data_IF_300998479461
#
_entry.id   IF_300998479461
#
_cell.length_a   1.000
_cell.length_b   1.000
_cell.length_c   1.000
_cell.angle_alpha   90.00
_cell.angle_beta   90.00
_cell.angle_gamma   90.00
#
_symmetry.space_group_name_H-M   'P 1'
#
loop_
_entity.id
_entity.type
_entity.pdbx_description
1 polymer ?
#
# COMPACT_ATOMS: atom_id res chain seq x y z
N UNK A 1 11.15 17.13 -24.36
CA UNK A 1 10.54 17.27 -23.37
C UNK A 1 9.63 15.84 -23.43
N UNK A 2 9.27 15.05 -21.98
CA UNK A 2 8.73 14.16 -22.07
C UNK A 2 7.03 14.24 -21.79
N UNK A 3 6.42 13.79 -23.20
CA UNK A 3 4.76 14.11 -23.07
C UNK A 3 4.03 12.36 -23.66
N UNK A 4 3.20 12.58 -22.53
CA UNK A 4 2.02 11.30 -22.85
C UNK A 4 0.73 11.62 -23.79
N UNK A 5 0.06 10.68 -23.83
CA UNK A 5 -0.83 11.19 -24.43
C UNK A 5 -1.83 9.82 -24.59
N UNK A 6 -2.81 9.92 -23.72
CA UNK A 6 -4.21 8.41 -24.08
C UNK A 6 -5.20 8.68 -24.94
N UNK A 7 -5.02 7.90 -25.94
CA UNK A 7 -5.79 7.98 -27.39
C UNK A 7 -6.94 6.77 -27.33
N UNK A 8 -7.59 6.94 -27.99
CA UNK A 8 -8.69 5.93 -28.89
C UNK A 8 -10.19 5.26 -27.33
N UNK A 9 -10.06 6.18 -26.30
CA UNK A 9 -10.73 5.64 -25.55
C UNK A 9 -11.98 4.98 -25.95
N UNK A 10 -12.05 3.18 -25.50
CA UNK A 10 -13.21 2.99 -25.90
C UNK A 10 -13.48 2.12 -24.57
N UNK A 11 -14.88 2.90 -24.03
CA UNK A 11 -15.36 2.37 -22.64
C UNK A 11 -16.78 1.45 -23.11
N UNK A 12 -16.84 0.24 -22.61
CA UNK A 12 -17.68 -0.76 -21.91
C UNK A 12 -17.79 -0.39 -20.43
N UNK A 13 -19.18 -1.12 -20.03
CA UNK A 13 -19.31 -1.59 -18.91
C UNK A 13 -18.52 -2.49 -18.23
N UNK A 14 -17.64 -3.40 -18.73
CA UNK A 14 -16.82 -4.46 -18.19
C UNK A 14 -15.59 -4.17 -18.28
N UNK A 15 -14.95 -3.18 -19.52
CA UNK A 15 -13.43 -3.12 -20.19
C UNK A 15 -13.81 -1.56 -20.72
N UNK A 16 -12.39 -1.14 -20.36
CA UNK A 16 -11.90 0.18 -21.17
C UNK A 16 -10.82 -0.19 -21.90
N UNK A 17 -10.50 -0.30 -22.99
CA UNK A 17 -9.21 -0.24 -24.08
C UNK A 17 -8.62 1.14 -24.03
N UNK A 18 -7.52 1.83 -24.10
CA UNK A 18 -7.07 2.63 -24.29
C UNK A 18 -5.77 3.20 -25.08
N UNK A 19 -5.20 4.01 -25.82
CA UNK A 19 -3.86 3.94 -26.65
C UNK A 19 -3.02 5.00 -25.73
N UNK A 20 -1.77 4.62 -25.59
CA UNK A 20 -1.01 5.28 -24.57
C UNK A 20 0.58 5.32 -26.01
N UNK A 21 0.30 7.09 -26.05
CA UNK A 21 1.48 7.30 -26.71
C UNK A 21 2.49 8.06 -26.36
N UNK A 22 3.92 8.06 -25.96
CA UNK A 22 4.98 8.53 -25.55
C UNK A 22 5.87 8.98 -26.28
N UNK A 23 5.88 10.26 -25.75
CA UNK A 23 7.36 10.56 -27.00
C UNK A 23 8.35 11.23 -25.78
N UNK A 24 9.38 10.80 -25.36
CA UNK A 24 10.48 11.46 -24.76
C UNK A 24 11.77 11.58 -25.87
N UNK A 25 12.89 12.51 -24.84
CA UNK A 25 13.89 13.14 -25.46
C UNK A 25 14.58 11.62 -25.71
N UNK A 26 15.46 11.58 -27.19
CA UNK A 26 16.13 10.74 -27.45
C UNK A 26 15.74 8.92 -27.33
N UNK A 27 14.64 8.95 -27.43
CA UNK A 27 13.94 7.88 -27.32
C UNK A 27 12.34 7.53 -28.07
N UNK A 28 12.35 6.53 -29.25
CA UNK A 28 11.40 6.83 -30.25
C UNK A 28 10.23 6.77 -29.66
N UNK A 29 9.47 7.47 -30.64
CA UNK A 29 8.07 7.60 -30.27
C UNK A 29 7.30 6.04 -29.90
N UNK A 30 6.63 6.06 -28.77
CA UNK A 30 6.20 4.35 -28.35
C UNK A 30 4.90 4.41 -27.76
N UNK A 31 4.38 3.04 -28.86
CA UNK A 31 2.79 3.90 -28.44
C UNK A 31 2.16 2.06 -28.04
N UNK A 32 1.22 2.11 -27.07
CA UNK A 32 1.60 0.78 -26.45
C UNK A 32 -0.43 0.59 -26.11
N UNK A 33 -0.82 -0.56 -26.42
CA UNK A 33 -2.45 -0.31 -26.38
C UNK A 33 -2.52 -1.11 -24.75
N UNK A 34 -3.33 -0.40 -23.89
CA UNK A 34 -3.82 -0.76 -22.45
C UNK A 34 -5.09 -1.14 -22.16
N UNK A 35 -5.12 -1.56 -21.00
CA UNK A 35 -6.53 -1.98 -20.70
C UNK A 35 -6.94 -1.83 -19.60
N UNK A 36 -8.33 -1.56 -18.86
CA UNK A 36 -8.76 -1.55 -17.66
C UNK A 36 -10.13 -2.57 -17.62
N UNK A 37 -10.33 -3.93 -17.02
CA UNK A 37 -11.30 -4.89 -17.31
C UNK A 37 -11.63 -5.41 -16.11
N UNK A 38 -12.87 -5.24 -15.57
CA UNK A 38 -13.67 -5.28 -14.45
C UNK A 38 -14.53 -6.64 -14.38
N UNK A 39 -14.44 -6.98 -12.90
CA UNK A 39 -15.37 -8.74 -13.01
C UNK A 39 -16.65 -8.19 -13.05
N UNK A 40 -17.14 -6.95 -12.78
CA UNK A 40 -18.26 -6.82 -12.87
C UNK A 40 -18.26 -5.43 -14.04
N UNK A 41 -20.07 -5.26 -13.85
CA UNK A 41 -20.33 -3.99 -14.98
C UNK A 41 -19.80 -2.19 -13.76
N UNK A 42 -19.49 -1.55 -14.67
CA UNK A 42 -18.86 -0.28 -14.07
C UNK A 42 -18.89 1.05 -15.03
N UNK A 43 -19.68 1.86 -14.68
CA UNK A 43 -19.59 2.89 -15.26
C UNK A 43 -18.72 4.34 -15.09
N UNK A 44 -17.59 3.51 -15.57
CA UNK A 44 -16.81 5.11 -15.12
C UNK A 44 -16.52 6.13 -15.35
N UNK A 45 -16.79 7.32 -14.78
CA UNK A 45 -16.97 8.55 -15.21
C UNK A 45 -15.78 8.89 -15.91
N UNK A 46 -15.65 10.12 -16.83
CA UNK A 46 -14.65 10.43 -17.42
C UNK A 46 -13.63 11.01 -16.46
N UNK A 47 -13.86 11.34 -15.23
CA UNK A 47 -12.96 12.45 -14.49
C UNK A 47 -12.49 11.36 -13.73
N UNK A 48 -13.34 10.18 -13.17
CA UNK A 48 -12.55 8.83 -12.65
C UNK A 48 -11.69 8.47 -13.53
N UNK A 49 -11.80 8.31 -14.83
CA UNK A 49 -10.70 7.52 -15.71
C UNK A 49 -9.56 8.96 -15.98
N UNK A 50 -10.06 9.74 -16.25
CA UNK A 50 -9.03 10.35 -16.42
C UNK A 50 -7.92 11.09 -14.79
N UNK A 51 -8.38 10.71 -13.76
CA UNK A 51 -7.83 10.72 -12.46
C UNK A 51 -6.98 9.34 -12.11
N UNK A 52 -7.56 7.66 -12.76
CA UNK A 52 -6.60 6.80 -13.10
C UNK A 52 -5.63 6.78 -14.34
N UNK A 53 -5.68 7.56 -14.69
CA UNK A 53 -4.59 8.35 -15.92
C UNK A 53 -3.66 8.56 -15.21
N UNK A 54 -4.05 10.21 -14.60
CA UNK A 54 -3.07 10.84 -13.48
C UNK A 54 -2.46 9.62 -12.60
N UNK A 55 -2.88 8.64 -11.76
CA UNK A 55 -2.49 8.23 -11.11
C UNK A 55 -1.67 7.11 -11.38
N UNK A 56 -1.51 6.56 -12.48
CA UNK A 56 -0.75 5.59 -13.29
C UNK A 56 0.56 6.72 -13.76
N UNK A 57 0.73 8.11 -14.04
CA UNK A 57 2.03 8.66 -14.55
C UNK A 57 2.33 9.79 -12.96
N UNK A 58 1.42 10.33 -12.64
CA UNK A 58 2.09 11.48 -11.31
C UNK A 58 2.58 12.53 -12.20
N UNK A 59 3.85 13.15 -12.18
CA UNK A 59 4.99 13.80 -12.48
C UNK A 59 5.63 13.54 -13.19
N UNK A 60 5.57 12.09 -13.63
CA UNK A 60 6.74 11.64 -14.61
C UNK A 60 6.54 12.26 -16.00
N UNK A 61 5.82 12.74 -16.60
CA UNK A 61 5.66 13.80 -17.66
C UNK A 61 5.23 15.13 -17.56
N UNK A 62 5.94 16.04 -18.34
CA UNK A 62 5.86 17.30 -18.36
C UNK A 62 4.67 17.94 -19.28
N UNK A 63 3.88 16.90 -20.72
CA UNK A 63 3.06 17.66 -21.14
C UNK A 63 2.02 16.39 -21.19
N UNK A 64 0.80 15.96 -20.75
CA UNK A 64 -0.48 15.20 -20.67
C UNK A 64 -1.46 15.79 -21.24
N UNK A 65 -1.81 14.81 -22.22
CA UNK A 65 -3.19 15.01 -23.16
C UNK A 65 -3.86 13.93 -23.10
N UNK A 66 -5.15 13.97 -22.76
CA UNK A 66 -6.20 12.83 -22.33
C UNK A 66 -7.33 13.29 -23.31
N UNK A 67 -7.64 12.20 -23.83
CA UNK A 67 -8.89 12.00 -25.22
C UNK A 67 -10.07 12.13 -25.04
N UNK A 68 -10.53 12.50 -23.69
CA UNK A 68 -11.61 12.43 -23.08
C UNK A 68 -12.20 13.85 -23.10
N UNK A 69 -13.50 14.45 -23.02
CA UNK A 69 -14.37 15.66 -22.19
C UNK A 69 -14.52 15.88 -21.01
N UNK A 70 -13.93 16.54 -20.24
CA UNK A 70 -13.41 16.57 -19.31
C UNK A 70 -14.12 17.80 -18.53
N UNK A 71 -14.96 18.05 -17.16
CA UNK A 71 -15.06 19.35 -16.70
C UNK A 71 -14.12 20.13 -16.09
N UNK A 72 -14.50 21.14 -16.37
CA UNK A 72 -13.59 22.32 -16.23
C UNK A 72 -12.01 22.21 -14.41
N UNK A 73 -13.41 21.57 -13.37
CA UNK A 73 -13.34 21.76 -12.12
C UNK A 73 -11.82 20.68 -12.26
N UNK A 74 -12.14 19.70 -12.45
CA UNK A 74 -11.41 18.09 -12.80
C UNK A 74 -10.00 18.71 -13.41
N UNK A 75 -9.89 19.53 -14.53
CA UNK A 75 -9.05 19.77 -15.55
C UNK A 75 -8.30 20.56 -14.53
N UNK A 76 -8.62 21.36 -13.66
CA UNK A 76 -8.38 22.56 -12.86
C UNK A 76 -7.71 21.62 -11.99
N UNK A 77 -8.02 20.89 -10.70
CA UNK A 77 -7.82 20.08 -9.83
C UNK A 77 -6.37 19.22 -10.28
N UNK A 78 -6.61 18.59 -11.38
CA UNK A 78 -5.47 18.10 -11.98
C UNK A 78 -4.09 18.65 -12.43
N UNK A 79 -4.48 20.01 -13.33
CA UNK A 79 -3.16 20.81 -13.25
C UNK A 79 -2.58 21.37 -11.90
N UNK A 80 -3.58 21.71 -11.08
CA UNK A 80 -3.12 22.51 -9.76
C UNK A 80 -2.28 21.25 -8.88
N UNK A 81 -2.45 19.90 -9.12
CA UNK A 81 -1.61 19.38 -8.20
C UNK A 81 -0.41 18.57 -8.60
N UNK A 82 -0.35 18.83 -10.10
CA UNK A 82 0.92 18.50 -10.55
C UNK A 82 1.33 19.13 -11.59
N UNK A 83 3.31 19.30 -11.80
CA UNK A 83 4.15 20.31 -12.67
C UNK A 83 4.08 20.00 -14.03
N UNK A 84 2.98 19.57 -14.19
CA UNK A 84 2.88 19.32 -15.62
C UNK A 84 1.64 19.94 -16.36
N UNK A 85 1.32 20.23 -17.97
CA UNK A 85 0.87 20.97 -18.50
C UNK A 85 -0.52 20.05 -19.01
N UNK A 86 -0.81 19.59 -18.42
CA UNK A 86 -2.78 18.66 -18.80
C UNK A 86 -3.49 19.57 -19.69
N UNK A 87 -3.52 18.88 -20.65
CA UNK A 87 -4.90 19.13 -21.85
C UNK A 87 -6.00 17.86 -22.09
N UNK A 88 -6.98 18.39 -22.61
CA UNK A 88 -7.81 17.15 -22.85
C UNK A 88 -8.70 17.62 -24.30
N UNK A 89 -9.11 16.75 -24.82
CA UNK A 89 -10.25 16.56 -26.15
C UNK A 89 -11.24 17.53 -25.61
N UNK A 90 -11.70 18.18 -24.69
CA UNK A 90 -12.81 19.25 -24.53
C UNK A 90 -12.81 19.68 -23.27
N UNK A 91 -13.13 20.85 -22.88
CA UNK A 91 -13.04 21.22 -21.32
C UNK A 91 -14.98 21.59 -21.61
N UNK A 92 -15.33 21.22 -20.70
CA UNK A 92 -16.93 21.17 -20.36
C UNK A 92 -17.44 21.76 -19.64
N UNK A 93 -17.91 22.64 -19.59
CA UNK A 93 -18.63 23.63 -18.93
C UNK A 93 -19.28 23.07 -17.33
N UNK A 94 -18.90 23.15 -15.75
CA UNK A 94 -18.94 22.55 -14.81
C UNK A 94 -20.38 22.10 -14.83
N UNK A 95 -21.07 21.91 -14.44
CA UNK A 95 -22.63 21.38 -13.96
C UNK A 95 -22.74 21.95 -12.98
N UNK A 96 -23.83 22.45 -12.21
CA UNK A 96 -23.93 22.73 -10.86
C UNK A 96 -24.68 21.95 -10.29
N UNK A 97 -25.25 20.64 -10.81
CA UNK A 97 -25.56 19.36 -9.80
C UNK A 97 -24.59 18.23 -9.25
N UNK A 98 -23.68 18.44 -10.26
CA UNK A 98 -22.33 17.26 -9.93
C UNK A 98 -21.59 16.78 -8.59
N UNK A 99 -21.61 17.98 -8.18
CA UNK A 99 -20.74 17.97 -6.52
C UNK A 99 -21.78 17.34 -5.23
N UNK A 100 -22.82 17.59 -5.42
CA UNK A 100 -24.18 16.87 -4.28
C UNK A 100 -24.11 15.48 -3.90
N UNK A 101 -22.80 15.20 -2.59
CA UNK A 101 -23.48 14.06 -1.81
C UNK A 101 -24.39 12.82 -2.18
N UNK A 102 -23.41 12.36 -2.76
CA UNK A 102 -23.45 10.50 -2.35
C UNK A 102 -23.17 10.51 -0.64
N UNK A 103 -24.09 9.03 0.12
CA UNK A 103 -22.85 9.44 1.37
C UNK A 103 -21.84 7.94 1.44
N UNK A 104 -20.68 8.70 0.67
CA UNK A 104 -19.31 8.24 1.16
C UNK A 104 -18.77 7.45 1.54
N UNK A 105 -19.72 6.03 2.61
CA UNK A 105 -19.53 5.98 3.51
C UNK A 105 -18.20 4.36 3.48
N UNK A 106 -18.81 3.80 2.10
CA UNK A 106 -17.74 3.13 1.87
C UNK A 106 -16.29 2.94 2.27
N UNK A 107 -15.41 2.06 2.68
CA UNK A 107 -14.08 1.58 2.95
C UNK A 107 -13.55 0.91 1.43
N UNK A 108 -12.76 1.48 0.41
CA UNK A 108 -12.24 0.67 -0.45
C UNK A 108 -10.88 0.09 0.38
N UNK A 109 -10.61 -1.31 0.82
CA UNK A 109 -9.44 -1.35 1.17
C UNK A 109 -8.40 -2.21 -0.27
N UNK A 110 -7.29 -1.49 -0.71
CA UNK A 110 -6.42 -1.66 -1.82
C UNK A 110 -5.95 -3.56 -1.27
N UNK A 111 -6.31 -4.10 -1.93
CA UNK A 111 -6.39 -5.52 -1.10
C UNK A 111 -5.49 -6.59 -2.11
N UNK A 112 -4.58 -6.62 -1.48
CA UNK A 112 -3.34 -7.85 -2.31
C UNK A 112 -3.74 -9.27 -1.97
N UNK A 113 -4.76 -9.31 -0.07
CA UNK A 113 -4.12 -10.78 0.13
C UNK A 113 -2.86 -11.51 0.75
N UNK A 114 -2.17 -10.20 1.09
CA UNK A 114 -0.80 -10.06 1.98
C UNK A 114 -0.94 -10.07 3.17
N UNK A 115 0.05 -10.51 3.68
CA UNK A 115 -0.85 -10.33 5.62
C UNK A 115 -0.74 -9.07 5.55
N UNK A 116 -0.41 -8.04 5.40
CA UNK A 116 -0.54 -6.58 5.90
C UNK A 116 -1.64 -6.14 5.40
N UNK A 117 -2.53 -6.56 4.08
CA UNK A 117 -4.33 -5.96 3.53
C UNK A 117 -4.78 -6.67 4.35
N UNK A 118 -4.25 -8.17 4.61
CA UNK A 118 -5.31 -9.12 5.44
C UNK A 118 -5.70 -8.61 7.09
N UNK A 119 -4.43 -8.35 7.78
CA UNK A 119 -4.70 -7.79 8.90
C UNK A 119 -5.63 -6.39 8.43
N UNK A 120 -5.20 -5.61 7.75
CA UNK A 120 -5.75 -4.33 7.70
C UNK A 120 -7.50 -4.51 7.37
N UNK A 121 -7.78 -5.73 6.59
CA UNK A 121 -9.60 -6.02 6.24
C UNK A 121 -9.90 -6.48 7.73
N UNK A 122 -9.35 -7.23 8.81
CA UNK A 122 -9.79 -7.30 9.89
C UNK A 122 -9.79 -6.29 10.94
N UNK A 123 -9.15 -5.40 10.65
CA UNK A 123 -9.25 -4.29 11.24
C UNK A 123 -10.63 -2.94 10.65
N UNK A 124 -11.17 -3.51 9.79
CA UNK A 124 -13.08 -2.51 9.33
C UNK A 124 -14.27 -3.35 10.29
N UNK A 125 -15.28 -3.08 9.91
CA UNK A 125 -16.62 -3.62 10.01
C UNK A 125 -16.78 -3.57 8.87
N UNK A 126 -17.09 -4.85 8.45
CA UNK A 126 -17.43 -6.19 7.03
C UNK A 126 -18.40 -4.74 6.42
N UNK A 127 -19.13 -4.39 7.31
CA UNK A 127 -20.67 -3.97 6.73
C UNK A 127 -20.18 -2.59 5.01
N UNK A 128 -19.02 -1.99 5.57
CA UNK A 128 -18.43 -0.70 4.75
C UNK A 128 -17.30 -1.22 3.76
N UNK A 129 -16.79 -1.90 4.02
CA UNK A 129 -15.37 -2.79 3.53
C UNK A 129 -16.11 -3.08 2.69
N UNK A 130 -15.15 -2.74 0.96
CA UNK A 130 -14.77 -2.91 -0.14
C UNK A 130 -13.24 -3.56 -0.40
N UNK A 131 -13.16 -4.95 -0.76
CA UNK A 131 -11.47 -5.50 -1.11
C UNK A 131 -11.84 -4.76 -2.71
N UNK A 132 -10.95 -3.94 -2.96
CA UNK A 132 -10.43 -3.67 -4.37
C UNK A 132 -8.96 -4.19 -4.43
N UNK A 133 -9.54 -5.44 -5.57
CA UNK A 133 -7.86 -6.12 -6.33
C UNK A 133 -7.35 -5.65 -7.57
N UNK A 134 -5.91 -5.18 -8.10
CA UNK A 134 -5.19 -5.14 -9.26
C UNK A 134 -4.92 -6.45 -9.71
N UNK A 135 -5.08 -6.79 -10.66
CA UNK A 135 -4.77 -8.12 -11.54
C UNK A 135 -3.78 -7.42 -12.68
N UNK A 136 -2.54 -7.85 -12.36
CA UNK A 136 -1.58 -6.92 -12.94
C UNK A 136 -0.76 -8.44 -14.58
N UNK A 137 -1.84 -9.78 -14.06
CA UNK A 137 -1.23 -10.50 -14.55
C UNK A 137 0.53 -10.74 -14.94
N UNK A 138 0.88 -11.56 -15.56
CA UNK A 138 2.12 -12.02 -16.06
C UNK A 138 3.11 -12.88 -14.23
N UNK A 139 3.90 -12.09 -14.04
CA UNK A 139 4.59 -12.26 -12.86
C UNK A 139 4.01 -11.89 -11.77
N UNK A 140 3.09 -11.50 -11.55
CA UNK A 140 1.66 -11.32 -10.45
C UNK A 140 0.73 -11.99 -10.88
N UNK A 141 0.72 -13.29 -11.48
CA UNK A 141 -0.88 -13.94 -11.93
C UNK A 141 -0.81 -14.81 -10.30
N UNK A 142 0.28 -15.21 -9.75
CA UNK A 142 0.19 -15.90 -8.33
C UNK A 142 -0.85 -14.81 -7.33
N UNK A 143 -0.52 -13.60 -7.60
CA UNK A 143 -1.45 -12.97 -6.70
C UNK A 143 -3.06 -13.38 -6.80
N UNK A 144 -3.53 -13.11 -7.72
CA UNK A 144 -4.90 -13.37 -8.10
C UNK A 144 -5.59 -14.85 -7.16
N UNK A 145 -4.38 -15.60 -7.50
CA UNK A 145 -4.88 -17.15 -6.53
C UNK A 145 -5.63 -16.71 -5.25
N UNK A 146 -4.66 -16.20 -4.72
CA UNK A 146 -5.16 -15.18 -3.30
C UNK A 146 -6.21 -14.47 -3.10
N UNK A 147 -6.60 -13.35 -3.62
CA UNK A 147 -7.27 -12.20 -3.65
C UNK A 147 -8.66 -13.00 -4.37
N UNK A 148 -8.70 -14.50 -5.40
CA UNK A 148 -10.04 -15.06 -5.49
C UNK A 148 -10.52 -15.42 -4.33
N UNK A 149 -9.79 -16.00 -3.46
CA UNK A 149 -10.84 -16.60 -2.14
C UNK A 149 -11.63 -15.44 -1.79
N UNK A 150 -11.50 -14.29 -2.06
CA UNK A 150 -12.23 -13.04 -1.09
C UNK A 150 -13.56 -12.53 -2.48
N UNK A 151 -14.13 -12.25 -1.42
CA UNK A 151 -15.15 -11.19 -2.53
C UNK A 151 -14.84 -9.91 -2.99
N UNK A 152 -13.84 -9.83 -3.96
CA UNK A 152 -12.98 -8.54 -4.26
C UNK A 152 -13.92 -7.82 -5.57
N UNK A 153 -13.76 -6.87 -5.50
CA UNK A 153 -14.04 -5.75 -7.02
C UNK A 153 -12.69 -5.66 -7.62
N UNK A 154 -12.72 -6.44 -8.62
CA UNK A 154 -11.16 -6.36 -9.57
C UNK A 154 -11.12 -5.50 -11.06
N UNK A 155 -9.55 -4.97 -10.93
CA UNK A 155 -9.68 -4.25 -12.24
C UNK A 155 -8.43 -5.29 -12.65
N UNK A 156 -8.45 -6.23 -13.91
CA UNK A 156 -7.61 -6.41 -14.45
C UNK A 156 -6.54 -5.33 -15.64
N UNK A 157 -5.23 -5.23 -16.07
CA UNK A 157 -4.79 -4.50 -16.47
C UNK A 157 -3.27 -5.25 -16.91
N UNK A 158 -2.66 -4.52 -17.98
CA UNK A 158 -1.50 -4.71 -18.46
C UNK A 158 -0.29 -3.28 -18.15
N UNK A 159 -0.85 -2.46 -17.72
CA UNK A 159 -0.32 -1.18 -17.50
C UNK A 159 1.65 -1.71 -16.54
N UNK A 160 1.45 -2.46 -15.96
CA UNK A 160 2.48 -3.06 -15.56
C UNK A 160 4.26 -3.48 -16.25
N UNK A 161 3.44 -3.75 -17.32
CA UNK A 161 4.43 -4.92 -18.19
C UNK A 161 4.69 -3.97 -19.25
N UNK A 162 3.92 -2.72 -19.59
CA UNK A 162 3.93 -1.20 -20.38
C UNK A 162 5.42 -0.88 -20.26
N UNK A 163 5.93 -0.13 -21.05
CA UNK A 163 7.47 0.85 -21.12
C UNK A 163 6.91 2.10 -20.12
N UNK A 164 5.92 2.71 -20.93
CA UNK A 164 5.51 4.20 -20.22
C UNK A 164 5.27 3.71 -18.71
N UNK A 165 5.17 2.66 -18.47
CA UNK A 165 4.21 2.65 -16.43
C UNK A 165 5.67 2.31 -15.73
N UNK A 166 6.87 1.86 -16.80
CA UNK A 166 8.14 1.54 -15.88
C UNK A 166 9.17 2.38 -16.09
N UNK A 167 8.79 3.35 -16.75
CA UNK A 167 9.30 4.84 -16.67
C UNK A 167 8.70 5.59 -16.00
N UNK A 168 7.25 5.63 -15.98
CA UNK A 168 6.75 6.53 -14.69
C UNK A 168 6.59 6.19 -13.36
N UNK A 169 7.38 5.08 -12.93
CA UNK A 169 6.99 4.56 -11.85
C UNK A 169 8.31 4.60 -11.14
N UNK A 170 9.25 5.35 -11.81
CA UNK A 170 10.31 6.00 -10.96
C UNK A 170 9.91 7.20 -10.31
N UNK A 171 9.27 7.84 -10.08
CA UNK A 171 8.34 8.92 -9.16
C UNK A 171 7.81 8.80 -8.60
N UNK A 172 7.77 7.31 -8.20
CA UNK A 172 6.35 7.04 -7.07
C UNK A 172 5.20 7.50 -7.26
N UNK A 173 4.74 6.77 -8.38
CA UNK A 173 3.10 6.66 -8.58
C UNK A 173 2.13 5.83 -8.01
N UNK A 174 1.18 6.06 -7.24
CA UNK A 174 -0.34 5.50 -6.39
C UNK A 174 -0.41 4.21 -7.22
N UNK A 175 0.23 3.43 -7.77
CA UNK A 175 -0.76 3.01 -9.31
C UNK A 175 -1.85 1.90 -8.60
N UNK A 176 -1.32 1.73 -7.32
CA UNK A 176 -2.03 0.32 -6.28
C UNK A 176 -3.71 1.42 -6.12
N UNK A 177 -4.11 2.68 -6.09
CA UNK A 177 -5.09 3.19 -5.79
C UNK A 177 -5.99 3.17 -7.58
N UNK A 178 -5.53 3.60 -8.30
CA UNK A 178 -6.06 3.24 -9.23
C UNK A 178 -7.68 2.23 -9.11
N UNK A 179 -7.91 1.42 -8.53
CA UNK A 179 -9.13 0.34 -8.24
C UNK A 179 -10.22 1.70 -7.52
N UNK A 180 -9.40 1.74 -6.58
CA UNK A 180 -10.41 2.90 -5.71
C UNK A 180 -10.97 3.54 -6.29
N UNK A 181 -10.25 4.65 -7.54
CA UNK A 181 -10.61 5.49 -7.94
C UNK A 181 -11.77 5.27 -9.21
N UNK A 182 -11.57 3.90 -10.27
CA UNK A 182 -12.05 3.42 -11.10
C UNK A 182 -13.69 3.14 -10.18
N UNK A 183 -13.92 2.67 -9.15
CA UNK A 183 -15.18 1.88 -8.84
C UNK A 183 -15.29 2.92 -7.47
N UNK A 184 -14.70 4.53 -7.32
CA UNK A 184 -15.49 5.22 -6.71
C UNK A 184 -17.06 5.70 -6.42
N UNK A 185 -17.71 6.01 -7.82
CA UNK A 185 -19.00 6.12 -8.03
C UNK A 185 -19.64 4.95 -7.76
N UNK A 186 -19.35 3.55 -8.62
CA UNK A 186 -20.34 2.51 -8.41
C UNK A 186 -20.54 2.26 -6.39
N UNK A 187 -19.32 2.19 -5.94
CA UNK A 187 -19.04 1.69 -4.51
C UNK A 187 -19.36 2.77 -3.67
N UNK A 188 -19.76 4.02 -3.93
CA UNK A 188 -19.67 5.08 -3.28
C UNK A 188 -18.69 5.37 -2.06
N UNK A 189 -17.11 5.04 -2.95
CA UNK A 189 -15.79 5.26 -1.78
C UNK A 189 -15.88 6.58 -1.53
N UNK A 190 -15.58 6.65 0.07
CA UNK A 190 -15.21 7.68 0.77
C UNK A 190 -13.93 8.04 1.26
N UNK A 191 -13.50 6.33 1.49
CA UNK A 191 -11.80 6.52 1.78
C UNK A 191 -11.14 5.09 1.28
N UNK A 192 -10.12 5.67 0.68
CA UNK A 192 -8.96 4.41 0.42
C UNK A 192 -7.93 3.98 1.35
N UNK A 193 -8.15 2.50 1.79
CA UNK A 193 -7.44 1.93 2.81
C UNK A 193 -6.24 1.09 2.41
N UNK A 194 -4.84 0.96 3.00
CA UNK A 194 -3.80 0.50 2.26
C UNK A 194 -3.44 -0.36 3.86
N UNK A 195 -2.81 -1.38 3.59
CA UNK A 195 -1.88 -2.07 4.77
C UNK A 195 -0.55 -1.95 4.75
N UNK A 196 -0.53 -0.52 5.10
CA UNK A 196 0.79 0.33 5.07
C UNK A 196 1.46 -0.04 6.60
N UNK A 197 2.32 -0.19 6.84
CA UNK A 197 2.74 -0.37 8.53
C UNK A 197 3.97 0.25 8.67
N UNK A 198 4.47 0.30 10.08
CA UNK A 198 5.42 1.44 10.23
C UNK A 198 6.98 1.44 9.78
N UNK A 199 6.97 -0.16 10.10
CA UNK A 199 8.70 -0.16 8.69
C UNK A 199 9.21 0.52 7.53
N UNK A 200 7.30 0.66 6.89
CA UNK A 200 7.38 0.98 5.48
C UNK A 200 7.92 2.15 5.53
N UNK A 201 8.24 3.19 6.39
CA UNK A 201 9.02 4.19 6.37
C UNK A 201 9.88 4.60 7.97
N UNK A 202 11.19 4.73 7.69
CA UNK A 202 11.92 4.54 8.00
C UNK A 202 12.70 5.69 9.43
N UNK A 203 11.61 6.35 9.23
CA UNK A 203 10.98 7.64 10.30
C UNK A 203 10.15 6.95 11.86
N UNK A 204 9.55 6.27 11.39
CA UNK A 204 8.16 5.71 12.32
C UNK A 204 7.48 6.50 13.03
N UNK A 205 7.58 7.62 12.51
CA UNK A 205 6.62 8.51 12.66
C UNK A 205 5.12 8.78 12.84
N UNK A 206 4.80 7.75 11.87
CA UNK A 206 3.42 7.89 11.84
C UNK A 206 2.41 8.86 10.97
N UNK A 207 3.53 10.14 10.62
CA UNK A 207 3.03 10.93 9.97
C UNK A 207 2.67 10.81 8.10
N UNK A 208 1.09 10.86 7.97
CA UNK A 208 1.48 11.15 6.11
C UNK A 208 -0.23 11.97 6.28
N UNK A 209 -0.11 12.64 4.66
CA UNK A 209 -1.25 13.47 4.08
C UNK A 209 -2.66 12.07 4.62
N UNK A 210 -3.75 12.65 4.75
CA UNK A 210 -5.10 12.29 4.60
C UNK A 210 -5.94 11.86 3.53
N UNK A 211 -5.04 12.60 2.40
CA UNK A 211 -5.34 12.28 1.20
C UNK A 211 -4.75 11.50 0.05
N UNK A 212 -5.17 11.28 -1.04
CA UNK A 212 -5.04 10.31 -2.19
C UNK A 212 -5.00 11.30 -3.29
N UNK A 213 -4.12 11.77 -3.86
CA UNK A 213 -4.36 12.43 -4.68
C UNK A 213 -3.99 10.95 -6.51
N UNK A 214 -4.74 11.49 -7.42
CA UNK A 214 -5.92 12.46 -7.69
C UNK A 214 -6.97 11.87 -7.27
N UNK A 215 -7.32 11.06 -6.33
CA UNK A 215 -8.68 10.52 -6.40
C UNK A 215 -9.48 11.14 -5.04
N UNK A 216 -8.68 12.59 -4.41
CA UNK A 216 -9.38 13.26 -3.62
C UNK A 216 -10.27 14.13 -4.42
N UNK A 217 -10.15 14.73 -6.07
CA UNK A 217 -10.85 14.99 -6.90
C UNK A 217 -12.50 14.40 -6.52
N UNK A 218 -12.39 12.70 -6.42
CA UNK A 218 -13.51 12.54 -6.34
C UNK A 218 -14.06 11.46 -4.86
N UNK A 219 -13.68 12.92 -3.93
CA UNK A 219 -13.83 13.26 -2.43
C UNK A 219 -13.10 11.77 -1.84
N UNK A 220 -12.44 11.05 -2.21
CA UNK A 220 -11.53 10.30 -1.61
C UNK A 220 -10.36 10.41 -0.62
N UNK A 221 -10.76 10.00 0.91
CA UNK A 221 -9.64 9.92 1.50
C UNK A 221 -9.02 9.01 1.73
N UNK A 222 -7.88 9.31 3.01
CA UNK A 222 -6.93 8.26 2.77
C UNK A 222 -6.75 7.58 4.54
N UNK A 223 -6.82 6.06 4.26
CA UNK A 223 -7.19 5.34 6.08
C UNK A 223 -5.83 4.62 5.84
N UNK A 224 -4.73 4.66 6.90
CA UNK A 224 -3.97 3.36 6.94
C UNK A 224 -3.77 2.68 8.27
N UNK A 225 -5.22 1.32 8.80
CA UNK A 225 -5.45 0.95 9.75
C UNK A 225 -4.15 0.19 10.43
N UNK A 226 -3.03 0.11 9.71
CA UNK A 226 -1.95 -0.82 10.07
C UNK A 226 -0.81 0.25 10.41
N UNK A 227 -0.88 1.49 10.06
CA UNK A 227 0.68 2.11 10.11
C UNK A 227 1.16 2.38 11.37
N UNK A 228 0.40 2.54 12.55
CA UNK A 228 0.86 1.97 13.67
C UNK A 228 1.73 0.74 13.99
N UNK A 229 1.18 -0.38 13.38
CA UNK A 229 1.79 -1.27 13.60
C UNK A 229 3.36 -1.88 12.96
N UNK A 230 3.87 -2.97 13.38
CA UNK A 230 5.31 -3.44 13.09
C UNK A 230 4.19 -4.57 11.95
N UNK A 231 5.35 -5.60 11.14
CA UNK A 231 4.93 -6.61 10.62
C UNK A 231 4.75 -7.54 11.36
N UNK A 232 5.45 -7.36 12.72
CA UNK A 232 5.00 -9.27 13.87
C UNK A 232 3.37 -8.27 14.05
N UNK A 233 3.10 -7.36 14.34
CA UNK A 233 1.76 -7.09 14.53
C UNK A 233 0.36 -7.47 13.61
N UNK A 234 1.15 -7.33 12.89
CA UNK A 234 0.34 -7.72 11.39
C UNK A 234 -0.22 -8.86 11.37
N UNK A 235 1.07 -9.62 11.53
CA UNK A 235 1.20 -11.48 11.82
C UNK A 235 0.23 -11.94 12.46
N UNK A 236 0.68 -11.15 13.75
CA UNK A 236 -0.34 -11.50 15.01
C UNK A 236 -1.95 -11.49 14.79
N UNK A 237 -2.25 -10.33 14.32
CA UNK A 237 -3.58 -10.28 13.33
C UNK A 237 -4.01 -11.99 12.53
N UNK A 238 -3.33 -11.65 11.34
CA UNK A 238 -3.75 -12.52 10.69
C UNK A 238 -3.98 -13.94 11.56
N UNK A 239 -3.14 -14.28 12.20
CA UNK A 239 -2.56 -15.70 12.84
C UNK A 239 -4.01 -15.72 13.47
N UNK A 240 -4.29 -14.77 14.61
CA UNK A 240 -5.91 -14.50 15.37
C UNK A 240 -7.02 -14.70 14.74
N UNK A 241 -6.84 -14.10 13.45
CA UNK A 241 -8.56 -14.17 12.96
C UNK A 241 -8.99 -14.98 11.68
N UNK A 242 -7.96 -15.41 10.83
CA UNK A 242 -8.04 -16.25 10.00
C UNK A 242 -7.83 -17.86 9.97
N UNK A 243 -8.41 -18.83 9.19
CA UNK A 243 -8.03 -20.08 9.51
C UNK A 243 -6.65 -20.14 8.58
N UNK A 244 -6.09 -21.30 9.21
CA UNK A 244 -4.73 -21.87 8.46
C UNK A 244 -4.48 -21.80 6.83
N UNK A 245 -5.46 -22.60 6.43
CA UNK A 245 -5.40 -22.87 5.32
C UNK A 245 -5.45 -21.16 4.14
N UNK A 246 -5.96 -20.23 4.89
CA UNK A 246 -5.56 -18.93 4.20
C UNK A 246 -4.78 -18.27 4.35
N UNK A 247 -4.14 -19.20 5.48
CA UNK A 247 -2.72 -17.85 5.70
C UNK A 247 -1.58 -18.46 4.73
N UNK A 248 -2.19 -19.69 4.61
CA UNK A 248 -0.71 -20.84 3.60
C UNK A 248 -1.08 -20.11 1.92
N UNK A 249 -2.24 -20.06 1.67
CA UNK A 249 -2.65 -19.81 0.16
C UNK A 249 -2.06 -18.32 0.32
N UNK A 250 -2.20 -17.54 1.13
CA UNK A 250 -1.50 -15.95 1.04
C UNK A 250 0.18 -15.75 1.25
N UNK A 251 0.60 -17.08 1.81
CA UNK A 251 1.94 -16.94 1.83
C UNK A 251 2.65 -17.64 0.56
N UNK A 252 1.44 -18.69 -0.10
CA UNK A 252 2.09 -19.31 -1.15
C UNK A 252 2.00 -18.67 -2.73
N UNK A 253 1.04 -17.66 -2.37
CA UNK A 253 0.38 -16.65 -3.57
C UNK A 253 1.71 -15.41 -3.56
N UNK A 254 1.81 -15.12 -2.81
CA UNK A 254 2.81 -13.76 -2.72
C UNK A 254 4.19 -13.57 -2.29
N UNK A 255 4.65 -14.71 -2.37
CA UNK A 255 6.01 -14.69 -2.18
C UNK A 255 6.71 -16.33 -2.60
N UNK A 256 7.36 -16.12 -3.66
CA UNK A 256 7.77 -17.35 -4.45
C UNK A 256 8.94 -17.96 -3.87
N UNK A 257 9.18 -19.06 -3.36
CA UNK A 257 10.12 -20.04 -2.84
C UNK A 257 11.60 -19.70 -3.06
N UNK A 258 12.41 -19.44 -2.42
CA UNK A 258 14.16 -18.88 -2.44
C UNK A 258 13.89 -17.48 -2.49
N UNK A 259 12.85 -16.68 -2.35
CA UNK A 259 13.04 -15.32 -2.22
C UNK A 259 13.06 -14.84 -1.11
N UNK A 260 13.58 -13.49 -0.65
CA UNK A 260 13.96 -13.42 0.71
C UNK A 260 12.29 -12.73 1.35
N UNK A 261 11.64 -12.04 0.51
CA UNK A 261 10.04 -11.82 1.15
C UNK A 261 9.23 -13.36 1.70
N UNK A 262 9.73 -14.47 0.62
CA UNK A 262 9.09 -15.68 1.68
C UNK A 262 9.78 -16.37 2.73
N UNK A 263 11.14 -16.04 2.81
CA UNK A 263 11.55 -16.08 4.20
C UNK A 263 11.44 -15.91 5.02
N UNK A 264 11.12 -14.42 4.84
CA UNK A 264 10.71 -13.43 5.90
C UNK A 264 9.65 -13.85 6.29
N UNK A 265 8.20 -14.02 5.75
CA UNK A 265 6.98 -14.44 5.90
C UNK A 265 6.80 -15.81 6.56
N UNK A 266 7.75 -16.86 6.33
CA UNK A 266 7.62 -17.99 6.98
C UNK A 266 8.32 -17.78 8.21
N UNK A 267 9.42 -17.41 8.56
CA UNK A 267 9.92 -17.22 10.06
C UNK A 267 9.00 -16.15 10.79
N UNK A 268 8.45 -15.14 10.24
CA UNK A 268 7.64 -14.48 11.22
C UNK A 268 5.73 -15.15 11.68
N UNK A 269 5.28 -15.92 10.21
CA UNK A 269 4.41 -17.20 10.59
C UNK A 269 4.84 -18.06 11.66
N UNK A 270 6.28 -18.76 11.47
CA UNK A 270 6.60 -19.64 13.02
C UNK A 270 6.93 -18.69 14.10
N UNK A 271 7.02 -17.46 14.30
CA UNK A 271 7.80 -16.74 15.39
C UNK A 271 6.31 -16.33 16.24
N UNK A 272 5.31 -16.19 15.45
CA UNK A 272 3.76 -15.57 16.13
C UNK A 272 2.99 -17.02 16.44
N UNK A 273 3.68 -18.37 16.28
CA UNK A 273 3.44 -19.48 16.71
C UNK A 273 2.40 -19.89 14.95
N UNK A 274 2.11 -19.89 14.29
CA UNK A 274 1.66 -20.68 12.93
C UNK A 274 2.78 -21.65 12.91
N UNK A 275 2.43 -22.44 11.75
CA UNK A 275 3.26 -23.95 11.24
C UNK A 275 3.58 -23.87 10.32
N UNK A 276 4.74 -23.43 9.75
CA UNK A 276 4.76 -23.88 8.06
C UNK A 276 6.43 -24.08 7.86
N UNK A 277 6.47 -24.28 7.23
CA UNK A 277 8.26 -25.30 6.43
C UNK A 277 8.84 -23.94 6.04
N UNK A 278 9.96 -23.51 6.38
CA UNK A 278 11.19 -21.99 6.18
C UNK A 278 11.42 -22.04 4.68
N UNK A 279 11.36 -21.50 4.31
CA UNK A 279 12.51 -21.93 2.80
C UNK A 279 13.18 -20.68 2.90
N UNK A 280 14.49 -21.96 2.64
CA UNK A 280 15.64 -21.20 2.92
C UNK A 280 16.05 -19.61 1.58
N UNK A 281 17.13 -18.93 1.30
CA UNK A 281 17.24 -18.39 0.35
C UNK A 281 18.47 -18.37 -0.26
N UNK A 282 19.30 -18.50 -1.46
CA UNK A 282 20.60 -18.71 -1.90
C UNK A 282 21.58 -18.33 -1.17
N UNK A 283 21.55 -16.88 -1.15
CA UNK A 283 22.67 -16.02 -0.26
C UNK A 283 22.03 -15.75 0.61
N UNK A 284 22.74 -16.13 2.54
CA UNK A 284 22.41 -15.58 3.59
C UNK A 284 22.20 -14.08 3.63
N UNK A 285 21.37 -13.04 4.32
CA UNK A 285 21.23 -12.11 4.59
C UNK A 285 22.66 -11.33 5.68
N UNK A 286 22.97 -10.30 5.58
CA UNK A 286 24.04 -10.25 6.08
C UNK A 286 23.35 -8.59 7.13
N UNK A 287 23.18 -8.51 8.05
CA UNK A 287 23.11 -7.35 8.54
C UNK A 287 24.02 -5.98 8.53
N UNK A 288 22.25 -5.13 8.32
CA UNK A 288 23.75 -3.75 7.54
C UNK A 288 23.35 -3.89 6.15
N UNK A 289 21.87 -4.52 5.56
CA UNK A 289 21.84 -4.45 3.98
C UNK A 289 20.59 -4.25 3.82
N UNK A 290 19.49 -5.03 4.42
CA UNK A 290 17.78 -4.48 4.38
C UNK A 290 17.37 -4.04 5.88
N UNK A 291 17.45 -2.82 5.58
CA UNK A 291 16.25 -1.72 6.97
C UNK A 291 15.56 -2.72 7.37
N UNK A 292 14.86 -3.13 6.24
CA UNK A 292 13.10 -3.62 7.20
C UNK A 292 13.46 -5.41 7.79
N UNK A 293 14.63 -5.55 6.82
CA UNK A 293 14.67 -6.89 7.41
C UNK A 293 15.61 -7.06 8.79
N UNK A 294 16.37 -5.90 8.52
CA UNK A 294 16.95 -5.80 10.01
C UNK A 294 16.36 -5.39 12.07
N UNK A 295 15.28 -4.71 11.11
CA UNK A 295 14.39 -3.99 12.33
C UNK A 295 13.55 -5.16 12.68
N UNK A 296 12.67 -6.08 11.93
CA UNK A 296 12.15 -7.37 11.97
C UNK A 296 12.93 -8.05 12.96
N UNK A 297 14.05 -8.38 12.49
CA UNK A 297 15.71 -9.44 12.68
C UNK A 297 15.73 -9.34 14.36
N UNK A 298 15.83 -7.64 14.67
CA UNK A 298 15.74 -7.58 16.63
C UNK A 298 14.65 -8.53 17.40
N UNK A 299 13.97 -8.27 16.97
CA UNK A 299 12.65 -8.94 18.12
C UNK A 299 12.77 -10.23 17.76
N UNK A 300 12.44 -11.06 16.52
CA UNK A 300 12.74 -12.32 16.39
C UNK A 300 14.01 -12.67 16.87
N UNK A 301 15.37 -12.80 17.05
CA UNK A 301 16.09 -12.74 17.51
C UNK A 301 16.61 -12.67 19.10
N UNK A 302 16.05 -11.91 19.47
CA UNK A 302 16.08 -11.47 20.89
C UNK A 302 14.92 -12.85 21.73
N UNK A 303 13.38 -13.10 20.91
CA UNK A 303 12.92 -13.96 21.71
C UNK A 303 12.88 -15.39 20.64
N UNK A 304 13.48 -15.58 19.96
CA UNK A 304 14.00 -16.70 18.99
C UNK A 304 14.81 -16.39 18.35
N UNK A 305 16.06 -17.07 19.12
CA UNK A 305 17.99 -16.87 18.29
C UNK A 305 17.66 -17.67 17.00
N UNK A 306 17.07 -18.99 17.01
CA UNK A 306 17.46 -19.87 16.60
C UNK A 306 16.45 -19.20 14.84
N UNK A 307 14.99 -19.01 15.27
CA UNK A 307 14.45 -18.42 13.74
C UNK A 307 15.38 -16.97 13.40
N UNK A 308 16.00 -16.30 14.03
CA UNK A 308 16.45 -15.21 14.16
C UNK A 308 17.63 -15.07 13.10
N UNK A 309 18.60 -16.50 13.29
CA UNK A 309 19.76 -17.28 12.56
C UNK A 309 19.55 -17.38 11.27
N UNK A 310 18.17 -17.93 10.94
CA UNK A 310 17.72 -18.23 9.76
C UNK A 310 17.59 -17.16 8.62
N UNK A 311 17.25 -15.76 9.21
CA UNK A 311 17.01 -14.43 8.14
C UNK A 311 18.38 -14.12 7.77
N UNK A 312 19.25 -13.54 9.36
CA UNK A 312 20.36 -12.89 9.21
C UNK A 312 21.84 -13.26 10.13
N UNK A 313 22.98 -13.70 8.90
CA UNK A 313 24.07 -13.73 9.57
C UNK A 313 24.80 -12.55 10.51
N UNK A 314 26.06 -13.15 10.60
CA UNK A 314 26.83 -12.04 10.90
C UNK A 314 26.61 -10.82 11.66
N UNK A 315 25.72 -11.30 12.79
CA UNK A 315 25.12 -10.29 13.55
C UNK A 315 26.76 -9.69 14.98
N UNK A 316 26.17 -7.86 14.30
CA UNK A 316 27.47 -7.42 15.04
C UNK A 316 27.24 -7.37 16.81
N UNK A 317 27.97 -7.21 17.80
CA UNK A 317 28.48 -7.32 18.60
C UNK A 317 27.67 -6.02 19.38
N UNK A 318 27.40 -5.04 18.84
CA UNK A 318 26.91 -3.76 19.37
C UNK A 318 24.92 -4.37 19.19
N UNK A 319 24.57 -5.27 18.66
CA UNK A 319 23.36 -5.41 17.85
C UNK A 319 22.81 -6.44 18.83
N UNK A 320 23.95 -6.88 19.57
CA UNK A 320 23.82 -8.28 20.33
C UNK A 320 23.37 -7.58 21.98
N UNK A 321 24.57 -6.72 22.30
CA UNK A 321 24.14 -5.91 23.55
C UNK A 321 23.23 -5.31 23.64
N UNK A 322 22.73 -4.43 22.24
CA UNK A 322 21.37 -3.72 22.60
C UNK A 322 20.22 -4.94 23.01
N UNK A 323 20.17 -6.36 22.44
CA UNK A 323 19.06 -6.62 22.61
C UNK A 323 19.12 -7.08 24.00
N UNK A 324 20.60 -7.69 24.92
CA UNK A 324 20.09 -7.68 26.04
C UNK A 324 19.74 -6.46 26.72
N UNK A 325 19.91 -5.19 26.16
CA UNK A 325 19.20 -3.92 27.32
C UNK A 325 17.84 -4.20 27.19
N UNK A 326 17.38 -4.45 26.27
CA UNK A 326 15.73 -3.84 25.72
C UNK A 326 14.84 -5.04 25.76
N UNK A 327 13.83 -4.51 25.83
CA UNK A 327 12.65 -5.44 25.31
C UNK A 327 11.93 -5.78 24.25
N UNK A 328 11.70 -4.32 23.67
CA UNK A 328 11.62 -4.54 22.32
C UNK A 328 9.74 -4.70 22.16
N UNK A 329 9.14 -4.36 23.50
CA UNK A 329 7.85 -5.03 23.25
C UNK A 329 6.59 -4.05 22.29
N UNK A 330 7.78 -3.01 21.93
CA UNK A 330 6.68 -2.60 20.67
C UNK A 330 6.41 -2.84 19.70
N UNK A 331 7.17 -3.44 19.20
CA UNK A 331 7.15 -4.76 17.91
C UNK A 331 5.59 -5.35 17.99
N UNK A 332 4.73 -5.50 19.30
CA UNK A 332 3.64 -6.12 19.71
C UNK A 332 2.56 -5.30 20.03
N UNK A 333 2.55 -4.02 19.54
CA UNK A 333 1.82 -2.74 20.29
C UNK A 333 1.89 -2.00 18.86
N UNK A 334 0.35 -1.06 18.86
CA UNK A 334 0.56 -0.03 17.81
C UNK A 334 0.74 1.07 18.63
N UNK A 335 1.63 2.00 17.63
CA UNK A 335 1.43 3.37 17.84
C UNK A 335 0.62 4.44 17.94
N UNK A 336 0.51 4.75 19.04
CA UNK A 336 -1.22 5.77 19.19
C UNK A 336 -0.74 7.02 17.97
N UNK A 337 0.13 7.24 17.56
CA UNK A 337 0.32 8.71 16.83
C UNK A 337 -0.35 8.12 14.98
N UNK A 338 -0.30 6.78 14.63
CA UNK A 338 -1.35 6.08 13.55
C UNK A 338 -2.83 6.81 13.70
N UNK A 339 -3.27 6.67 15.11
CA UNK A 339 -4.71 6.60 15.37
C UNK A 339 -5.59 8.09 14.69
N UNK A 340 -4.74 9.04 14.91
CA UNK A 340 -5.07 10.49 14.38
C UNK A 340 -5.17 10.76 13.35
N UNK A 341 -5.40 9.74 12.21
CA UNK A 341 -5.30 10.00 10.83
C UNK A 341 -6.89 8.89 10.69
N UNK A 342 -7.60 8.22 11.49
CA UNK A 342 -8.58 7.32 11.40
C UNK A 342 -9.89 8.27 11.55
N UNK A 343 -10.78 8.54 10.94
CA UNK A 343 -11.54 9.07 10.58
C UNK A 343 -12.50 9.05 12.04
N UNK A 344 -13.25 9.96 12.42
CA UNK A 344 -14.50 9.56 13.16
C UNK A 344 -15.25 8.76 12.89
N UNK A 345 -16.10 8.67 11.77
CA UNK A 345 -17.15 7.93 11.19
C UNK A 345 -16.38 6.28 11.58
N UNK A 346 -15.32 6.31 11.29
CA UNK A 346 -15.11 4.97 11.31
C UNK A 346 -15.14 4.25 12.64
N UNK A 347 -15.78 3.16 13.00
CA UNK A 347 -15.98 2.28 14.20
C UNK A 347 -14.82 1.99 14.99
N UNK A 348 -14.12 3.05 15.66
CA UNK A 348 -13.09 3.35 16.98
C UNK A 348 -13.21 1.94 17.94
N UNK A 349 -14.24 2.00 18.16
CA UNK A 349 -14.46 1.05 19.16
C UNK A 349 -14.24 -0.56 18.34
N UNK A 350 -15.01 -0.74 17.54
CA UNK A 350 -14.43 -1.93 16.69
C UNK A 350 -13.06 -2.28 16.22
N UNK A 351 -12.04 -1.58 15.99
CA UNK A 351 -11.22 -1.38 15.61
C UNK A 351 -10.15 -1.70 16.80
N UNK A 352 -10.53 -0.77 18.22
CA UNK A 352 -9.92 -1.05 19.40
C UNK A 352 -9.99 -2.60 19.81
N UNK A 353 -11.06 -3.08 19.75
CA UNK A 353 -11.18 -4.19 20.18
C UNK A 353 -10.79 -5.16 19.51
N UNK A 354 -10.94 -5.19 18.01
CA UNK A 354 -9.93 -6.06 17.52
C UNK A 354 -8.54 -6.05 17.71
N UNK A 355 -7.92 -4.97 17.98
CA UNK A 355 -6.62 -5.08 18.33
C UNK A 355 -6.15 -5.85 19.31
N UNK A 356 -6.85 -5.48 20.75
CA UNK A 356 -6.83 -5.99 21.88
C UNK A 356 -7.34 -7.67 21.91
N UNK A 357 -8.31 -7.83 21.11
CA UNK A 357 -8.46 -9.69 21.04
C UNK A 357 -7.32 -10.03 20.19
N UNK A 358 -6.65 -9.36 19.78
CA UNK A 358 -5.15 -10.49 19.14
C UNK A 358 -4.10 -9.76 19.87
N UNK A 359 -4.12 -9.56 21.56
CA UNK A 359 -2.98 -9.25 22.68
C UNK A 359 -2.21 -7.72 22.10
N UNK A 360 -2.52 -6.94 21.53
CA UNK A 360 -2.44 -5.58 20.86
C UNK A 360 -2.55 -4.87 21.48
N UNK A 361 -1.92 -4.15 22.09
CA UNK A 361 -2.02 -2.63 23.13
C UNK A 361 -1.45 -1.74 22.94
N UNK A 362 -1.77 -0.42 23.09
CA UNK A 362 -1.33 0.56 22.39
C UNK A 362 0.40 0.95 23.45
N UNK A 363 1.44 1.66 22.58
CA UNK A 363 2.29 2.34 23.00
C UNK A 363 2.56 2.91 24.43
N UNK A 364 3.40 2.47 25.61
CA UNK A 364 3.56 3.35 26.59
C UNK A 364 4.74 3.84 26.34
N UNK A 365 5.42 5.15 27.40
CA UNK A 365 6.54 5.39 27.09
C UNK A 365 8.01 4.85 26.87
N UNK A 366 8.01 3.94 27.97
CA UNK A 366 9.09 2.57 27.43
C UNK A 366 9.55 2.70 26.01
N UNK A 367 7.95 2.19 25.37
CA UNK A 367 8.30 1.70 23.65
C UNK A 367 8.51 2.65 23.11
N UNK A 368 8.43 3.99 22.98
CA UNK A 368 8.32 5.18 22.33
C UNK A 368 10.34 4.89 22.60
N UNK A 369 10.67 4.83 23.86
CA UNK A 369 12.19 5.45 23.93
C UNK A 369 13.02 3.93 23.31
N UNK A 370 12.68 2.78 23.87
CA UNK A 370 13.02 1.77 22.63
C UNK A 370 13.08 1.74 21.52
N UNK A 371 11.75 2.69 20.73
CA UNK A 371 11.83 2.66 19.19
C UNK A 371 13.29 3.91 18.89
N UNK A 372 13.19 4.61 19.62
CA UNK A 372 14.34 5.89 19.06
C UNK A 372 15.29 4.89 19.42
N UNK A 373 15.95 4.14 20.46
CA UNK A 373 17.14 3.65 20.66
C UNK A 373 17.27 2.49 19.13
N UNK A 374 15.88 1.97 18.87
CA UNK A 374 16.09 1.10 17.90
C UNK A 374 16.98 1.83 16.23
N UNK A 375 15.83 2.77 16.21
CA UNK A 375 15.92 3.57 15.10
C UNK A 375 17.62 4.13 15.58
N UNK A 376 18.41 4.92 16.30
CA UNK A 376 19.79 5.32 16.69
C UNK A 376 20.58 3.59 16.52
N UNK A 377 20.01 2.76 16.68
CA UNK A 377 21.11 1.26 16.48
C UNK A 377 21.04 1.21 14.66
N UNK A 378 20.18 0.99 14.23
CA UNK A 378 20.04 0.98 12.93
C UNK A 378 20.94 1.98 11.98
N UNK A 379 20.59 3.49 12.14
CA UNK A 379 20.99 4.42 11.56
C UNK A 379 22.43 4.25 11.51
N UNK A 380 23.44 3.70 12.88
CA UNK A 380 25.13 3.29 12.06
C UNK A 380 24.97 2.18 11.00
N UNK A 381 24.50 1.58 10.77
CA UNK A 381 24.57 0.63 9.43
C UNK A 381 23.99 1.40 7.97
N UNK A 382 22.98 2.06 8.35
CA UNK A 382 22.66 2.95 6.66
C UNK A 382 22.82 3.87 6.52
N UNK A 383 23.47 4.52 7.34
CA UNK A 383 24.62 6.19 7.06
C UNK A 383 23.02 7.09 7.20
N UNK A 384 22.06 6.84 8.04
CA UNK A 384 20.86 7.72 8.13
C UNK A 384 21.32 8.80 9.03
N UNK A 385 20.50 10.00 9.35
CA UNK A 385 20.21 10.71 10.44
C UNK A 385 19.19 10.43 11.24
N UNK A 386 19.31 10.00 12.36
CA UNK A 386 18.05 10.07 13.18
C UNK A 386 17.38 11.39 13.57
N UNK A 387 16.96 11.55 12.34
CA UNK A 387 15.41 12.70 12.03
C UNK A 387 14.42 12.35 13.10
N UNK A 388 14.52 12.57 14.31
CA UNK A 388 13.11 13.01 15.08
C UNK A 388 12.39 13.98 14.66
N UNK A 389 11.33 14.29 14.61
CA UNK A 389 10.80 15.43 15.30
C UNK A 389 11.06 15.30 16.86
N UNK A 390 11.15 16.54 17.20
CA UNK A 390 11.73 16.63 18.54
C UNK A 390 10.26 16.34 19.60
N UNK A 391 10.61 15.13 20.70
CA UNK A 391 10.09 14.79 21.26
C UNK A 391 9.09 15.89 22.31
N UNK A 392 8.27 16.99 21.49
CA UNK A 392 7.64 18.03 22.38
C UNK A 392 6.32 16.80 23.06
N UNK A 393 6.46 17.36 24.46
CA UNK A 393 5.19 16.98 25.81
C UNK A 393 4.06 16.50 24.71
N UNK A 394 3.89 15.47 24.79
CA UNK A 394 2.19 14.50 24.67
C UNK A 394 1.63 15.94 24.45
#
# INVERSE_FOLDING_TARGET
MNKISFYNINKKTTRIDFTVVTEMDSVPRNEENIYFEFNCENNVSNSALACSFIALIMNAYKKVYIDLPLPQNCLSFLRNGLKSEITCKEEIADSINNRNNTNLNNIALLFSGGFDSLAAMNLFNPGRLKLISLDYGGVFADEKLCFSQFKTYNVATNCRASNFFKYASKFYVPAFSIGAILYAEKLAIGYAASGDILEAFHDFNCTYPNYVYPGSYLNIRQVRPTFGLTEVGTAMIVKKMLHPSLINTAINSLAKPGSTKRLRKDVLLNFVGGECPINTIKTPLKFGRDYVMDFLFLHIFKYNKSLGEKMVTSVPKDVIEFLTCHKLDFYKKINPKSLRNIPDDINMNFFLDTLYKCGIDIYNSEDFKELHETRSLLAKYYNEENKNIKIGVL
#
